data_IF_367190229706
#
_entry.id   IF_367190229706
#
_cell.length_a   1.000
_cell.length_b   1.000
_cell.length_c   1.000
_cell.angle_alpha   90.00
_cell.angle_beta   90.00
_cell.angle_gamma   90.00
#
_symmetry.space_group_name_H-M   'P 1'
#
loop_
_entity.id
_entity.type
_entity.pdbx_description
1 polymer ?
#
# COMPACT_ATOMS: atom_id res chain seq x y z
N UNK A 1 -4.15 -2.12 19.56
CA UNK A 1 -3.02 -1.81 18.24
C UNK A 1 -2.53 -0.41 17.89
N UNK A 2 -1.82 -0.02 18.05
CA UNK A 2 -1.65 1.59 17.30
C UNK A 2 -1.19 1.73 15.86
N UNK A 3 -1.58 2.02 15.36
CA UNK A 3 -1.78 2.50 13.68
C UNK A 3 -1.22 3.55 13.15
N UNK A 4 -0.09 4.39 12.46
CA UNK A 4 0.02 5.59 12.28
C UNK A 4 -0.64 5.63 10.70
N UNK A 5 -1.00 6.30 10.64
CA UNK A 5 -1.99 6.53 8.89
C UNK A 5 -1.44 7.60 8.41
N UNK A 6 -0.48 7.36 7.32
CA UNK A 6 -0.18 8.76 6.84
C UNK A 6 -1.31 9.08 5.79
N UNK A 7 -1.53 9.74 5.63
CA UNK A 7 -2.28 10.73 4.83
C UNK A 7 -1.77 11.88 3.57
N UNK A 8 -1.97 11.50 2.50
CA UNK A 8 -1.46 12.21 1.44
C UNK A 8 -1.82 13.28 0.91
N UNK A 9 -2.81 13.80 1.41
CA UNK A 9 -3.68 14.98 1.29
C UNK A 9 -4.97 14.33 0.04
N UNK A 10 -5.62 12.74 0.66
CA UNK A 10 -6.47 12.04 -0.45
C UNK A 10 -7.45 11.75 0.33
N UNK A 11 -8.75 11.84 -0.23
CA UNK A 11 -9.90 11.80 -0.21
C UNK A 11 -10.50 10.65 0.37
N UNK A 12 -9.92 9.57 -0.12
CA UNK A 12 -10.17 8.28 0.07
C UNK A 12 -9.61 7.77 1.49
N UNK A 13 -8.44 8.40 2.43
CA UNK A 13 -7.45 8.35 3.38
C UNK A 13 -8.31 7.86 4.65
N UNK A 14 -9.61 8.31 4.70
CA UNK A 14 -10.73 8.03 6.02
C UNK A 14 -11.27 6.98 5.37
N UNK A 15 -11.72 6.56 4.47
CA UNK A 15 -12.29 5.18 3.96
C UNK A 15 -10.78 4.38 4.67
N UNK A 16 -9.84 4.54 4.52
CA UNK A 16 -8.98 3.55 4.89
C UNK A 16 -8.96 3.28 6.98
N UNK A 17 -9.27 4.70 6.99
CA UNK A 17 -9.64 4.99 8.77
C UNK A 17 -10.65 4.48 9.18
N UNK A 18 -11.97 4.42 8.66
CA UNK A 18 -12.57 3.48 8.96
C UNK A 18 -12.55 2.24 8.98
N UNK A 19 -11.95 1.73 7.66
CA UNK A 19 -11.86 -0.08 7.70
C UNK A 19 -10.83 -0.07 8.67
N UNK A 20 -10.02 0.24 9.18
CA UNK A 20 -8.81 0.10 9.83
C UNK A 20 -9.40 0.30 11.70
N UNK A 21 -10.33 1.18 12.04
CA UNK A 21 -11.27 1.23 12.94
C UNK A 21 -12.33 0.27 13.34
N UNK A 22 -12.95 -0.80 12.00
CA UNK A 22 -13.63 -1.38 11.89
C UNK A 22 -13.06 -2.67 12.53
N UNK A 23 -11.87 -3.22 12.38
CA UNK A 23 -11.03 -3.99 13.03
C UNK A 23 -10.25 -3.51 13.95
N UNK A 24 -11.10 -3.08 15.37
CA UNK A 24 -10.52 -2.92 16.54
C UNK A 24 -8.97 -1.79 16.60
N UNK A 25 -8.75 -1.07 15.79
CA UNK A 25 -7.45 -0.77 15.75
C UNK A 25 -7.23 1.08 16.02
N UNK A 26 -6.40 1.00 16.78
CA UNK A 26 -6.36 2.63 17.35
C UNK A 26 -5.47 3.52 16.38
N UNK A 27 -5.84 4.07 15.98
CA UNK A 27 -5.49 5.03 14.45
C UNK A 27 -5.48 6.39 14.82
N UNK A 28 -4.19 6.70 14.50
CA UNK A 28 -3.55 7.97 14.39
C UNK A 28 -3.43 8.67 12.98
N UNK A 29 -3.61 9.90 12.51
CA UNK A 29 -3.77 10.37 11.25
C UNK A 29 -2.73 11.39 11.10
N UNK A 30 -1.97 11.24 10.25
CA UNK A 30 -0.43 12.30 9.71
C UNK A 30 -0.46 13.15 8.68
N UNK A 31 -1.11 13.84 8.38
CA UNK A 31 -0.59 14.56 7.12
C UNK A 31 0.92 14.54 7.33
N UNK A 32 1.21 14.26 5.53
CA UNK A 32 2.45 13.46 4.86
C UNK A 32 3.45 14.27 4.98
N UNK A 33 3.87 15.77 5.61
CA UNK A 33 4.57 16.85 5.83
C UNK A 33 4.72 17.44 7.09
N UNK A 34 3.33 17.25 8.25
CA UNK A 34 2.93 17.72 9.46
C UNK A 34 3.60 16.62 10.72
N UNK A 35 4.96 15.83 10.33
CA UNK A 35 5.32 15.20 11.75
C UNK A 35 7.03 14.87 11.42
N UNK A 36 7.45 14.54 12.63
CA UNK A 36 8.62 13.94 12.39
C UNK A 36 8.83 12.44 12.50
N UNK A 37 10.12 11.94 11.51
CA UNK A 37 10.00 10.48 11.68
C UNK A 37 10.22 9.91 12.89
N UNK A 38 10.61 10.66 13.85
CA UNK A 38 10.63 9.92 15.32
C UNK A 38 9.18 9.86 16.11
N UNK A 39 7.97 10.58 15.29
CA UNK A 39 7.07 10.48 16.30
C UNK A 39 6.18 8.79 15.65
N UNK A 40 6.69 8.62 15.02
CA UNK A 40 6.04 7.38 14.57
C UNK A 40 6.74 6.20 14.67
N UNK A 41 7.81 6.01 15.79
CA UNK A 41 8.45 5.06 16.16
C UNK A 41 7.77 4.20 17.36
N UNK A 42 6.84 5.24 18.11
CA UNK A 42 5.43 4.49 19.50
C UNK A 42 4.72 3.45 18.44
N UNK A 43 4.50 3.60 17.24
CA UNK A 43 3.39 2.81 16.25
C UNK A 43 3.91 1.31 16.27
N UNK A 44 2.59 1.18 16.43
CA UNK A 44 3.32 -0.83 15.87
C UNK A 44 3.25 -0.99 14.23
N UNK A 45 2.42 -0.70 13.43
CA UNK A 45 2.67 -0.46 12.10
C UNK A 45 2.56 1.06 11.64
N UNK A 46 2.55 1.06 10.35
CA UNK A 46 2.41 2.17 9.67
C UNK A 46 1.46 1.62 8.16
N UNK A 47 0.81 2.73 8.09
CA UNK A 47 -0.38 2.71 6.89
C UNK A 47 0.09 4.14 5.60
N UNK A 48 0.52 3.65 4.27
CA UNK A 48 0.86 5.16 3.75
C UNK A 48 -0.44 4.94 2.93
N UNK A 49 -1.73 6.08 3.12
CA UNK A 49 -2.96 6.13 1.98
C UNK A 49 -2.58 6.24 0.67
N UNK A 50 -2.96 6.62 -0.42
CA UNK A 50 -3.54 6.77 -1.45
C UNK A 50 -2.99 8.23 -1.83
N UNK A 51 -3.06 9.07 -2.75
CA UNK A 51 -2.74 10.49 -2.91
C UNK A 51 -2.49 10.59 -4.14
N UNK A 52 -2.49 11.78 -4.79
CA UNK A 52 -2.17 12.50 -5.93
C UNK A 52 -0.96 12.29 -6.24
N UNK A 53 -0.59 12.62 -7.66
CA UNK A 53 0.83 12.89 -7.87
C UNK A 53 2.00 11.74 -8.13
N UNK A 54 3.11 11.90 -7.50
CA UNK A 54 3.88 10.67 -7.51
C UNK A 54 4.61 10.27 -6.75
N UNK A 55 5.29 9.51 -6.09
CA UNK A 55 6.22 9.33 -4.67
C UNK A 55 7.04 10.38 -4.31
N UNK A 56 7.57 11.20 -5.61
CA UNK A 56 8.39 12.59 -5.44
C UNK A 56 7.54 13.79 -4.51
N UNK A 57 6.13 13.43 -4.48
CA UNK A 57 5.25 14.54 -4.04
C UNK A 57 5.02 14.10 -2.69
N UNK A 58 5.14 13.18 -2.29
CA UNK A 58 4.86 12.49 -0.84
C UNK A 58 5.16 13.24 0.59
N UNK A 59 5.46 14.59 0.36
CA UNK A 59 6.55 14.68 1.85
C UNK A 59 7.22 13.86 2.13
N UNK A 60 7.11 13.70 3.60
CA UNK A 60 7.92 12.64 3.99
C UNK A 60 7.93 11.33 3.73
N UNK A 61 6.37 10.70 3.09
CA UNK A 61 6.36 8.90 3.04
C UNK A 61 7.65 8.34 2.31
N UNK A 62 8.35 8.88 1.33
CA UNK A 62 9.97 8.47 1.14
C UNK A 62 10.77 8.05 2.07
N UNK A 63 11.19 8.86 3.34
CA UNK A 63 11.62 9.49 4.10
C UNK A 63 11.08 7.97 5.62
N UNK A 64 10.07 8.13 5.62
CA UNK A 64 9.17 6.90 6.37
C UNK A 64 9.86 5.62 6.15
N UNK A 65 9.57 5.53 4.60
CA UNK A 65 9.85 3.69 3.99
C UNK A 65 11.16 3.24 4.39
N UNK A 66 12.31 4.26 4.32
CA UNK A 66 13.80 4.29 4.09
C UNK A 66 13.92 4.09 5.23
N UNK A 67 13.39 5.04 6.67
CA UNK A 67 14.17 5.01 7.95
C UNK A 67 13.93 3.75 8.96
N UNK A 68 12.28 3.38 8.09
CA UNK A 68 11.76 2.33 8.85
C UNK A 68 11.21 0.72 8.79
N UNK A 69 11.48 0.64 7.88
CA UNK A 69 11.10 -0.34 6.93
C UNK A 69 11.59 -1.82 7.43
N UNK A 70 13.26 -1.79 8.27
CA UNK A 70 13.18 -2.82 8.73
C UNK A 70 12.90 -2.66 10.94
N UNK A 71 11.92 -1.99 11.19
CA UNK A 71 11.86 -1.68 12.61
C UNK A 71 10.07 -1.94 12.71
N UNK A 72 9.81 -1.50 11.88
CA UNK A 72 8.08 -1.04 11.86
C UNK A 72 7.37 -1.48 10.19
N UNK A 73 6.32 -2.58 10.75
CA UNK A 73 6.13 -3.23 9.53
C UNK A 73 5.04 -1.92 8.84
N UNK A 74 5.24 -2.12 7.06
CA UNK A 74 4.83 -0.66 6.38
C UNK A 74 3.38 -1.23 5.41
N UNK A 75 2.68 -0.54 5.21
CA UNK A 75 1.49 -0.87 3.95
C UNK A 75 1.44 0.41 3.10
N UNK A 76 1.30 -0.16 2.09
CA UNK A 76 1.01 0.99 1.17
C UNK A 76 0.20 0.89 0.22
N UNK A 77 -0.89 1.98 0.21
CA UNK A 77 -1.80 1.53 -0.93
C UNK A 77 -1.84 2.67 -1.91
N UNK A 78 -1.89 2.41 -3.25
CA UNK A 78 -1.69 2.97 -4.38
C UNK A 78 -0.68 3.99 -4.30
N UNK A 79 -0.96 4.93 -4.35
CA UNK A 79 0.43 5.90 -4.11
C UNK A 79 1.77 5.60 -2.78
N UNK A 80 1.00 4.42 -1.72
CA UNK A 80 1.91 4.20 -1.03
C UNK A 80 2.49 3.06 -1.40
N UNK A 81 1.87 2.24 -2.18
CA UNK A 81 2.72 0.70 -3.12
C UNK A 81 4.13 1.71 -3.90
N UNK A 82 3.39 3.07 -4.97
CA UNK A 82 4.42 3.08 -5.66
C UNK A 82 5.71 3.79 -4.62
N UNK A 83 5.35 4.76 -3.66
CA UNK A 83 6.36 4.95 -2.91
C UNK A 83 7.68 3.48 -2.35
N UNK A 84 7.32 2.90 -1.86
CA UNK A 84 7.40 1.32 -1.68
C UNK A 84 8.11 1.13 -2.91
N UNK A 85 7.84 0.82 -4.14
CA UNK A 85 8.68 0.28 -5.42
C UNK A 85 9.71 1.24 -5.64
N UNK A 86 9.80 2.74 -5.15
CA UNK A 86 10.39 3.58 -5.85
C UNK A 86 11.76 3.84 -4.58
N UNK A 87 11.47 3.40 -3.65
CA UNK A 87 12.04 3.52 -2.29
C UNK A 87 13.26 2.16 -2.62
N UNK A 88 13.30 1.37 -2.91
CA UNK A 88 13.90 -0.28 -3.30
C UNK A 88 14.63 -0.06 -4.61
N UNK A 89 14.02 1.15 -5.47
CA UNK A 89 15.08 1.23 -6.37
C UNK A 89 14.47 0.59 -8.08
N UNK A 90 12.84 0.27 -7.74
CA UNK A 90 12.30 0.40 -9.25
C UNK A 90 11.70 2.02 -9.69
N UNK A 91 11.50 1.71 -11.23
CA UNK A 91 10.99 3.29 -11.54
C UNK A 91 9.55 2.91 -11.24
N UNK A 92 8.99 4.36 -11.57
CA UNK A 92 7.65 4.89 -11.15
C UNK A 92 7.44 4.94 -13.46
N UNK A 93 6.52 4.47 -13.58
CA UNK A 93 5.83 4.62 -14.87
C UNK A 93 4.33 5.21 -15.15
N UNK A 94 4.22 5.89 -16.35
CA UNK A 94 3.12 6.50 -16.99
C UNK A 94 1.96 4.63 -17.26
N UNK A 95 0.86 4.05 -17.22
CA UNK A 95 0.28 3.48 -17.72
C UNK A 95 -0.52 3.82 -19.00
N UNK A 96 -0.06 3.30 -19.90
CA UNK A 96 -0.67 3.28 -20.93
C UNK A 96 -2.56 3.52 -20.84
N UNK A 97 -2.82 3.15 -19.84
CA UNK A 97 -4.28 3.23 -19.52
C UNK A 97 -5.23 3.32 -18.75
N UNK A 98 -5.12 5.09 -18.63
CA UNK A 98 -5.61 5.46 -17.16
C UNK A 98 -6.83 4.70 -16.45
N UNK A 99 -6.71 4.63 -14.93
CA UNK A 99 -8.03 3.64 -14.35
C UNK A 99 -8.15 4.67 -13.38
N UNK A 100 -9.75 4.88 -13.76
CA UNK A 100 -10.74 6.03 -12.36
C UNK A 100 -11.74 5.42 -11.76
N UNK A 101 -11.91 4.73 -11.01
CA UNK A 101 -12.72 3.60 -9.94
C UNK A 101 -13.85 2.86 -11.23
N UNK A 102 -12.68 2.26 -11.95
CA UNK A 102 -12.80 1.07 -12.84
C UNK A 102 -12.01 0.10 -12.08
N UNK A 103 -13.21 -1.45 -11.77
CA UNK A 103 -12.49 -2.66 -11.32
C UNK A 103 -11.80 -3.25 -12.17
N UNK A 104 -10.97 -4.13 -11.87
CA UNK A 104 -10.01 -5.26 -12.35
C UNK A 104 -10.45 -6.75 -11.73
N UNK A 105 -9.73 -7.95 -12.35
CA UNK A 105 -9.63 -8.78 -12.18
C UNK A 105 -8.26 -9.02 -11.89
N UNK A 106 -8.02 -9.22 -9.98
CA UNK A 106 -6.57 -8.90 -10.02
C UNK A 106 -5.73 -10.68 -9.86
N UNK A 107 -5.19 -10.79 -10.06
CA UNK A 107 -4.37 -12.60 -10.05
C UNK A 107 -3.18 -12.42 -8.54
N UNK A 108 -4.01 -13.05 -7.62
CA UNK A 108 -2.59 -13.21 -6.40
C UNK A 108 -2.55 -14.78 -6.49
N UNK A 109 -0.61 -14.41 -5.81
CA UNK A 109 0.00 -15.57 -5.62
C UNK A 109 -0.30 -15.94 -3.84
N UNK A 110 -0.88 -15.40 -3.30
CA UNK A 110 -1.74 -15.52 -2.06
C UNK A 110 -0.53 -15.50 -0.97
N UNK A 111 0.42 -14.56 -1.27
CA UNK A 111 1.50 -14.51 0.07
C UNK A 111 1.50 -13.24 0.72
N UNK A 112 2.20 -13.18 1.93
CA UNK A 112 1.93 -12.09 2.58
C UNK A 112 0.42 -11.46 3.24
N UNK A 113 -0.14 -10.20 2.79
CA UNK A 113 -1.32 -9.74 3.27
C UNK A 113 -1.99 -10.54 2.42
N UNK A 114 -1.77 -11.18 1.16
CA UNK A 114 -3.01 -11.71 0.11
C UNK A 114 -3.27 -13.08 0.44
N UNK A 115 -2.91 -14.06 1.61
CA UNK A 115 -2.61 -15.04 2.36
C UNK A 115 -3.87 -15.44 2.67
N UNK A 116 -4.20 -16.50 2.25
CA UNK A 116 -5.85 -17.02 2.40
C UNK A 116 -6.93 -16.02 2.00
N UNK A 117 -6.65 -15.36 0.70
CA UNK A 117 -7.46 -14.76 -0.15
C UNK A 117 -7.66 -15.52 -1.44
N UNK A 118 -9.06 -15.30 -2.15
CA UNK A 118 -8.88 -16.24 -3.50
C UNK A 118 -7.49 -16.10 -4.39
N UNK A 119 -7.69 -17.04 -5.20
CA UNK A 119 -6.44 -16.91 -6.31
C UNK A 119 -6.94 -15.23 -7.17
N UNK A 120 -7.95 -14.88 -7.30
CA UNK A 120 -8.62 -14.09 -8.26
C UNK A 120 -9.68 -13.28 -7.33
N UNK A 121 -9.92 -12.19 -7.15
CA UNK A 121 -10.70 -11.50 -7.18
C UNK A 121 -10.38 -9.98 -7.90
N UNK A 122 -12.10 -9.04 -7.27
CA UNK A 122 -11.96 -7.65 -8.02
C UNK A 122 -11.54 -6.86 -7.40
N UNK A 123 -10.87 -5.80 -7.73
CA UNK A 123 -10.50 -4.62 -6.97
C UNK A 123 -10.66 -3.48 -7.91
N UNK A 124 -10.72 -1.72 -7.10
CA UNK A 124 -10.75 -0.74 -7.66
C UNK A 124 -9.35 -0.22 -7.75
N UNK A 125 -9.31 0.66 -9.12
CA UNK A 125 -8.01 1.38 -9.33
C UNK A 125 -8.42 2.78 -9.31
N UNK A 126 -7.23 3.26 -9.01
CA UNK A 126 -7.79 4.78 -9.34
C UNK A 126 -5.95 5.20 -9.31
N UNK A 127 -5.79 5.08 -11.07
CA UNK A 127 -4.01 4.99 -10.71
C UNK A 127 -3.50 5.23 -12.13
N UNK A 128 -2.76 6.27 -12.57
CA UNK A 128 -2.21 6.44 -13.86
C UNK A 128 -0.64 5.92 -13.97
N UNK A 129 -0.42 5.79 -12.99
CA UNK A 129 1.06 5.24 -12.70
C UNK A 129 1.16 4.20 -11.53
N UNK A 130 2.26 3.12 -12.38
CA UNK A 130 2.53 1.85 -11.94
C UNK A 130 3.61 1.49 -11.92
N UNK A 131 4.61 0.91 -10.67
CA UNK A 131 5.84 0.33 -10.61
C UNK A 131 5.89 -0.19 -12.22
N UNK A 132 7.02 0.15 -12.28
CA UNK A 132 7.36 -0.87 -13.92
C UNK A 132 7.93 -2.12 -13.54
N UNK A 133 7.49 -3.15 -14.16
CA UNK A 133 8.07 -4.55 -13.76
C UNK A 133 9.45 -4.82 -14.56
N UNK A 134 9.80 -4.04 -15.97
CA UNK A 134 11.03 -4.39 -16.27
C UNK A 134 12.42 -3.73 -15.04
N UNK A 135 11.71 -2.94 -14.27
CA UNK A 135 12.65 -2.65 -13.39
C UNK A 135 13.05 -2.93 -11.65
N UNK A 136 12.23 -4.13 -11.60
CA UNK A 136 11.56 -4.39 -10.15
C UNK A 136 12.47 -4.73 -9.44
N UNK A 137 12.70 -4.24 -8.34
CA UNK A 137 13.73 -4.11 -7.54
C UNK A 137 14.02 -5.98 -6.67
N UNK A 138 14.95 -6.08 -7.39
CA UNK A 138 15.48 -7.63 -6.57
C UNK A 138 15.18 -8.09 -5.03
N UNK A 139 14.35 -7.24 -4.36
CA UNK A 139 14.76 -6.93 -2.75
C UNK A 139 12.92 -6.67 -2.72
N UNK A 140 12.20 -7.27 -3.84
CA UNK A 140 10.60 -6.93 -4.02
C UNK A 140 10.43 -8.48 -4.49
N UNK A 141 9.25 -8.60 -4.39
CA UNK A 141 8.70 -9.90 -5.10
C UNK A 141 7.15 -9.84 -5.43
N UNK A 142 7.09 -9.56 -6.39
CA UNK A 142 5.17 -9.53 -7.10
C UNK A 142 4.66 -10.58 -6.19
N UNK A 143 3.51 -10.54 -5.63
CA UNK A 143 2.34 -10.59 -4.68
C UNK A 143 0.53 -10.46 -5.50
N UNK A 144 0.93 -9.86 -6.54
CA UNK A 144 -0.46 -9.36 -7.02
C UNK A 144 -0.34 -8.87 -8.88
N UNK A 145 -0.93 -9.40 -10.26
CA UNK A 145 -1.02 -8.95 -11.16
C UNK A 145 -2.13 -8.81 -11.92
N UNK A 146 -2.15 -7.62 -12.77
CA UNK A 146 -3.22 -7.68 -13.43
C UNK A 146 -3.19 -9.04 -14.66
N UNK A 147 -4.51 -9.26 -15.71
CA UNK A 147 -3.84 -10.25 -16.69
C UNK A 147 -3.01 -9.61 -17.66
N UNK A 148 -2.92 -8.64 -17.86
CA UNK A 148 -1.89 -7.81 -18.59
C UNK A 148 -1.16 -7.77 -18.26
N UNK A 149 -0.66 -8.33 -17.14
CA UNK A 149 0.82 -8.52 -16.28
C UNK A 149 1.33 -6.82 -15.38
N UNK A 150 0.04 -5.52 -14.99
CA UNK A 150 0.65 -4.91 -14.63
C UNK A 150 0.69 -5.42 -13.11
N UNK A 151 1.89 -5.03 -12.08
CA UNK A 151 1.86 -5.01 -11.05
C UNK A 151 1.14 -4.75 -9.89
N UNK A 152 0.31 -5.28 -9.37
CA UNK A 152 -0.93 -5.05 -8.19
C UNK A 152 -0.83 -5.34 -6.92
N UNK A 153 0.27 -5.50 -6.31
CA UNK A 153 1.00 -6.40 -5.23
C UNK A 153 2.19 -6.55 -5.15
N UNK A 154 3.14 -6.05 -4.33
CA UNK A 154 4.58 -6.32 -4.20
C UNK A 154 4.37 -6.39 -2.24
N UNK A 155 5.67 -7.55 -1.96
CA UNK A 155 6.40 -7.61 -0.88
C UNK A 155 8.03 -7.60 -0.81
N UNK A 156 8.43 -6.66 0.20
CA UNK A 156 9.49 -6.97 0.40
C UNK A 156 10.14 -8.49 0.66
N UNK A 157 10.77 -9.02 0.50
CA UNK A 157 11.06 -10.53 0.57
C UNK A 157 11.62 -11.03 1.69
N UNK A 158 12.37 -9.95 2.99
CA UNK A 158 12.66 -9.92 4.22
C UNK A 158 12.07 -9.32 5.23
N UNK A 159 11.50 -8.23 5.19
CA UNK A 159 11.24 -7.57 6.22
C UNK A 159 9.33 -6.77 5.91
N UNK A 160 8.50 -7.01 6.74
CA UNK A 160 7.17 -6.58 6.74
C UNK A 160 6.64 -5.49 5.99
N UNK A 161 7.08 -4.87 4.83
CA UNK A 161 6.73 -4.36 4.16
C UNK A 161 6.04 -4.80 2.60
N UNK A 162 4.60 -4.49 2.68
CA UNK A 162 3.65 -4.62 1.58
C UNK A 162 2.91 -3.37 0.98
N UNK A 163 2.95 -3.26 -0.23
CA UNK A 163 2.36 -2.43 -1.26
C UNK A 163 1.08 -3.50 -1.84
N UNK A 164 0.03 -2.40 -2.12
CA UNK A 164 -1.22 -2.72 -3.24
C UNK A 164 -1.56 -1.57 -4.11
N UNK A 165 -1.46 -2.17 -5.23
CA UNK A 165 -1.80 -0.71 -6.50
C UNK A 165 -3.30 -0.54 -6.12
N UNK A 166 -4.06 -1.55 -5.90
CA UNK A 166 -5.53 -1.37 -5.64
C UNK A 166 -6.07 -0.33 -4.42
N UNK A 167 -7.24 -0.32 -4.40
CA UNK A 167 -8.07 0.46 -3.28
C UNK A 167 -8.50 -0.61 -2.69
N UNK A 168 -8.18 -1.41 -1.18
CA UNK A 168 -8.66 -2.10 -0.62
C UNK A 168 -10.29 -1.40 0.61
N UNK A 169 -9.83 -0.58 0.73
CA UNK A 169 -10.71 0.31 1.33
C UNK A 169 -12.12 1.07 0.29
N UNK A 170 -11.95 0.63 -0.95
CA UNK A 170 -13.22 0.93 -1.79
C UNK A 170 -13.90 0.05 -1.96
N UNK A 171 -15.54 0.18 -1.62
CA UNK A 171 -16.78 -0.83 -1.08
C UNK A 171 -16.78 -1.86 -2.51
N UNK A 172 -16.61 -1.41 -3.81
CA UNK A 172 -16.65 -2.65 -4.83
C UNK A 172 -15.15 -3.50 -4.39
N UNK A 173 -14.04 -3.28 -3.56
CA UNK A 173 -12.86 -4.21 -2.89
C UNK A 173 -13.60 -5.04 -2.44
N UNK A 174 -14.21 -6.11 -2.15
CA UNK A 174 -15.42 -7.09 -1.47
C UNK A 174 -14.46 -7.37 -0.18
N UNK A 175 -12.96 -7.90 -0.64
CA UNK A 175 -11.81 -8.52 0.30
C UNK A 175 -11.12 -7.52 1.19
N UNK A 176 -11.31 -6.03 0.68
CA UNK A 176 -10.28 -5.48 1.40
C UNK A 176 -10.05 -5.58 3.07
N UNK A 177 -11.27 -5.50 3.38
CA UNK A 177 -11.13 -5.67 4.94
C UNK A 177 -10.48 -6.93 5.07
N UNK A 178 -9.94 -7.98 4.60
CA UNK A 178 -9.18 -9.17 4.63
C UNK A 178 -7.92 -8.78 4.96
N UNK A 179 -7.74 -8.07 3.58
CA UNK A 179 -6.28 -7.64 2.89
C UNK A 179 -5.65 -6.71 4.46
N UNK A 180 -6.14 -5.66 5.09
CA UNK A 180 -6.34 -4.79 5.96
C UNK A 180 -5.71 -5.64 7.25
N UNK A 181 -6.98 -7.05 7.69
CA UNK A 181 -6.55 -7.57 8.96
C UNK A 181 -5.88 -9.07 8.71
N UNK A 182 -5.29 -9.17 7.35
CA UNK A 182 -4.19 -9.79 7.53
C UNK A 182 -2.94 -8.80 7.88
N UNK A 183 -2.84 -7.94 7.31
CA UNK A 183 -1.50 -6.88 7.77
C UNK A 183 -1.49 -7.00 9.22
N UNK A 184 -3.15 -6.69 9.65
CA UNK A 184 -2.71 -6.21 11.46
C UNK A 184 -2.19 -7.53 12.11
N UNK A 185 -2.53 -8.79 11.41
CA UNK A 185 -2.07 -10.00 11.88
C UNK A 185 -0.63 -10.21 12.06
N UNK A 186 0.26 -9.29 11.47
CA UNK A 186 1.93 -9.56 11.02
C UNK A 186 2.35 -9.21 12.64
N UNK A 187 2.97 -10.15 12.53
CA UNK A 187 4.11 -10.15 13.87
C UNK A 187 5.50 -9.45 13.26
N UNK A 188 5.73 -8.62 14.44
CA UNK A 188 6.97 -7.83 14.02
C UNK A 188 7.85 -8.53 13.19
#
# INVERSE_FOLDING_TARGET
MKIALIDNYDSFTYNVYHYLKNIECNVEVFRNDKFQIKDLKKFNKIVISPGPGNPNQSGNCLKIVRSLYKKIPILGVCLGHQIIGQVFGSKIIQTRKLMHGKTSIIFSKKTGILKNLPKTFEATRYHSLIIDKKTLSKDLEITAETKDGLIMGVNHKIYNVHGVQFHPESIKTKIGIKILRNFIKLKK
#
